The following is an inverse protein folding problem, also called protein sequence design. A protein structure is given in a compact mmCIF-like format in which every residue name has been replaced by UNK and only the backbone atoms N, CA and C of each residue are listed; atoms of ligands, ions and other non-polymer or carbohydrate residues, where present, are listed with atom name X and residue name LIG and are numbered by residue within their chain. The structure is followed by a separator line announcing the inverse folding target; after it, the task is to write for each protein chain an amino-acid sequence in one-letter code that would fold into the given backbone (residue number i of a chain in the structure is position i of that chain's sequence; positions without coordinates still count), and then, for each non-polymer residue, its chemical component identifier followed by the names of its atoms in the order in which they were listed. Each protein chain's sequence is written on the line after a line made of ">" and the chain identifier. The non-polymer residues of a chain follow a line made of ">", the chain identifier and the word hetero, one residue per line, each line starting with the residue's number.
data_IF_164191761484
#
_entry.id   IF_164191761484
#
_cell.length_a   1.000
_cell.length_b   1.000
_cell.length_c   1.000
_cell.angle_alpha   90.00
_cell.angle_beta   90.00
_cell.angle_gamma   90.00
#
_symmetry.space_group_name_H-M   'P 1'
#
loop_
_entity.id
_entity.type
_entity.pdbx_description
1 polymer ?
#
# COMPACT_ATOMS: atom_id res chain seq x y z
N UNK A 1 35.41 -1.07 -8.98
CA UNK A 1 34.45 -2.10 -8.85
C UNK A 1 33.55 -1.73 -7.95
N UNK A 2 31.94 -0.90 -8.26
CA UNK A 2 30.92 -0.41 -7.64
C UNK A 2 30.60 -1.99 -7.29
N UNK A 3 30.29 -1.70 -5.52
CA UNK A 3 29.34 -3.33 -4.95
C UNK A 3 28.28 -2.96 -5.13
N UNK A 4 27.59 -3.57 -5.92
CA UNK A 4 25.94 -3.68 -6.06
C UNK A 4 25.68 -3.61 -4.68
N UNK A 5 25.45 -3.31 -3.51
CA UNK A 5 24.54 -3.61 -2.45
C UNK A 5 23.47 -4.19 -3.12
N UNK A 6 23.22 -5.51 -2.70
CA UNK A 6 22.05 -6.09 -2.90
C UNK A 6 20.90 -5.40 -1.74
N UNK A 7 19.91 -4.66 -2.52
CA UNK A 7 18.85 -4.04 -1.74
C UNK A 7 17.72 -4.81 -0.94
N UNK A 8 17.72 -6.22 -1.30
CA UNK A 8 16.99 -6.55 -0.21
C UNK A 8 17.88 -7.71 0.98
N UNK A 9 19.09 -7.06 1.27
CA UNK A 9 19.93 -7.25 2.22
C UNK A 9 19.78 -6.43 3.30
N UNK A 10 19.61 -5.37 3.02
CA UNK A 10 19.28 -4.06 3.68
C UNK A 10 18.19 -4.37 4.34
N UNK A 11 16.97 -4.16 3.17
CA UNK A 11 15.26 -4.57 3.61
C UNK A 11 15.33 -5.21 4.62
N UNK A 12 15.64 -6.55 4.85
CA UNK A 12 15.41 -7.54 5.13
C UNK A 12 16.17 -7.12 6.59
N UNK A 13 17.16 -6.88 6.71
CA UNK A 13 17.80 -6.01 8.41
C UNK A 13 16.39 -5.26 8.60
N UNK A 14 16.37 -3.99 8.26
CA UNK A 14 15.45 -3.29 8.26
C UNK A 14 14.23 -3.79 9.47
N UNK A 15 13.53 -4.62 8.32
CA UNK A 15 12.24 -5.67 9.11
C UNK A 15 12.27 -6.77 9.59
N UNK A 16 13.83 -7.17 9.90
CA UNK A 16 14.15 -8.19 11.13
C UNK A 16 14.15 -7.00 12.20
N UNK A 17 15.03 -5.98 12.30
CA UNK A 17 14.96 -4.75 13.65
C UNK A 17 13.68 -4.37 13.86
N UNK A 18 12.39 -4.19 12.83
CA UNK A 18 10.98 -3.82 13.15
C UNK A 18 10.19 -4.61 13.91
N UNK A 19 10.71 -6.00 13.33
CA UNK A 19 9.69 -7.27 14.42
C UNK A 19 10.57 -7.51 15.30
N UNK A 20 11.85 -7.33 15.76
CA UNK A 20 12.48 -7.01 17.21
C UNK A 20 11.86 -6.23 17.98
N UNK A 21 11.49 -4.67 17.83
CA UNK A 21 10.86 -3.90 18.25
C UNK A 21 9.95 -4.26 18.75
N UNK A 22 8.75 -4.61 17.90
CA UNK A 22 7.90 -4.99 18.15
C UNK A 22 7.23 -6.13 18.83
N UNK A 23 8.20 -7.19 19.27
CA UNK A 23 8.43 -8.47 20.25
C UNK A 23 8.80 -8.14 21.22
N UNK A 24 9.84 -7.04 21.69
CA UNK A 24 10.28 -6.80 22.62
C UNK A 24 9.51 -5.49 23.84
N UNK A 25 9.13 -4.69 22.35
CA UNK A 25 7.96 -3.34 22.97
C UNK A 25 7.06 -3.23 22.99
N UNK A 26 5.97 -4.16 22.36
CA UNK A 26 4.58 -4.15 21.90
C UNK A 26 3.80 -5.27 22.67
N UNK A 27 3.32 -5.14 23.83
CA UNK A 27 2.63 -5.78 24.29
C UNK A 27 0.98 -6.17 23.51
N UNK A 28 0.13 -5.24 22.90
CA UNK A 28 -0.91 -5.71 22.09
C UNK A 28 -0.77 -5.94 20.99
N UNK A 29 -1.82 -6.77 20.57
CA UNK A 29 -1.83 -7.23 19.16
C UNK A 29 -1.80 -6.89 17.87
N UNK A 30 -2.35 -5.50 17.90
CA UNK A 30 -2.26 -4.56 17.14
C UNK A 30 -1.69 -3.65 16.74
N UNK A 31 -1.14 -3.23 16.14
CA UNK A 31 -0.17 -1.72 15.84
C UNK A 31 -0.60 -0.64 14.90
N UNK A 32 -0.96 0.27 14.91
CA UNK A 32 -1.09 1.31 14.66
C UNK A 32 0.03 1.87 13.90
N UNK A 33 0.41 1.92 12.33
CA UNK A 33 1.54 2.83 11.95
C UNK A 33 0.91 4.37 12.11
N UNK A 34 1.98 4.76 12.94
CA UNK A 34 1.92 6.40 12.69
C UNK A 34 2.81 7.13 12.27
N UNK A 35 4.67 6.22 11.52
CA UNK A 35 4.86 6.83 10.65
C UNK A 35 5.14 6.23 9.54
N UNK A 36 5.00 6.74 8.36
CA UNK A 36 4.66 6.69 6.68
C UNK A 36 5.36 5.76 5.89
N UNK A 37 7.05 6.25 6.34
CA UNK A 37 8.48 5.42 5.96
C UNK A 37 8.11 4.03 6.50
N UNK A 38 7.11 3.53 7.42
CA UNK A 38 7.09 2.50 7.63
C UNK A 38 5.90 1.53 6.41
N UNK A 39 4.56 2.56 6.54
CA UNK A 39 3.50 2.00 5.78
C UNK A 39 4.67 1.53 4.06
N UNK A 40 5.56 2.67 3.16
CA UNK A 40 6.71 2.87 2.63
C UNK A 40 7.40 1.63 2.38
N UNK A 41 8.05 1.23 3.93
CA UNK A 41 8.95 0.04 3.61
C UNK A 41 7.89 -1.06 3.64
N UNK A 42 6.89 -1.30 3.98
CA UNK A 42 5.73 -2.51 4.24
C UNK A 42 5.55 -2.72 2.81
N UNK A 43 5.17 -1.96 1.93
CA UNK A 43 4.90 -1.69 0.65
C UNK A 43 5.92 -2.95 -0.31
N UNK A 44 6.99 -2.81 -0.01
CA UNK A 44 8.17 -3.62 -0.46
C UNK A 44 7.92 -5.40 -0.06
N UNK A 45 7.19 -5.48 1.20
CA UNK A 45 6.65 -6.80 1.43
C UNK A 45 5.20 -7.22 1.55
N UNK A 46 4.63 -7.34 0.58
CA UNK A 46 3.36 -7.86 0.35
C UNK A 46 2.55 -8.59 1.00
N UNK A 47 3.56 -9.85 1.02
CA UNK A 47 3.56 -10.74 2.01
C UNK A 47 3.51 -10.36 3.60
N UNK A 48 3.65 -9.79 4.48
CA UNK A 48 3.34 -9.49 5.62
C UNK A 48 2.71 -7.97 5.84
N UNK A 49 2.72 -7.67 4.65
CA UNK A 49 1.68 -6.27 4.84
C UNK A 49 0.69 -5.71 6.30
N UNK A 50 0.15 -6.51 6.35
CA UNK A 50 -0.92 -6.73 7.40
C UNK A 50 -0.44 -7.63 8.55
N UNK A 51 0.61 -8.19 9.00
CA UNK A 51 1.79 -9.51 9.38
C UNK A 51 2.65 -8.83 10.00
N UNK A 52 3.36 -8.42 10.80
CA UNK A 52 4.63 -8.68 11.55
C UNK A 52 4.96 -9.36 12.20
N UNK A 53 5.37 -10.66 12.20
CA UNK A 53 6.23 -11.70 13.38
C UNK A 53 3.93 -12.22 13.92
N UNK A 54 3.91 -12.26 15.19
CA UNK A 54 2.62 -12.30 15.64
C UNK A 54 1.37 -10.91 15.41
N UNK A 55 1.84 -9.70 15.15
CA UNK A 55 1.26 -8.51 15.42
C UNK A 55 0.59 -7.91 14.15
N UNK A 56 -1.25 -7.81 14.47
CA UNK A 56 -1.52 -7.24 13.35
C UNK A 56 -1.01 -6.05 12.96
N UNK A 57 -1.13 -5.32 11.72
CA UNK A 57 -0.63 -4.13 11.23
C UNK A 57 -1.64 -3.40 10.66
N UNK A 58 -1.69 -2.12 11.18
CA UNK A 58 -3.36 -1.13 10.68
C UNK A 58 -2.25 -0.18 10.41
N UNK A 59 -2.26 -0.10 8.53
CA UNK A 59 -1.32 0.96 8.56
C UNK A 59 -2.77 2.21 7.63
N UNK A 60 -2.68 3.36 7.88
CA UNK A 60 -3.99 3.88 8.58
C UNK A 60 -3.68 4.58 6.46
N UNK A 61 -2.53 4.96 6.21
CA UNK A 61 -1.91 5.74 5.12
C UNK A 61 -2.58 4.44 4.07
N UNK A 62 -2.53 3.41 3.70
CA UNK A 62 -2.98 2.53 3.37
C UNK A 62 -4.51 2.73 3.36
N UNK A 63 -5.13 2.04 4.05
CA UNK A 63 -6.94 2.52 4.71
C UNK A 63 -7.19 3.66 3.66
N UNK A 64 -6.50 5.19 4.18
CA UNK A 64 -7.26 6.33 3.35
C UNK A 64 -7.09 5.92 2.22
N UNK A 65 -5.54 5.89 1.86
CA UNK A 65 -5.68 5.76 0.39
C UNK A 65 -6.45 5.32 -0.62
N UNK A 66 -6.81 3.62 -0.17
CA UNK A 66 -7.83 2.90 -0.89
C UNK A 66 -8.87 3.41 -0.65
N UNK A 67 -9.57 3.84 0.43
CA UNK A 67 -11.05 4.59 0.47
C UNK A 67 -10.97 6.19 -0.18
N UNK A 68 -9.52 6.97 -0.74
CA UNK A 68 -9.88 7.73 -1.22
C UNK A 68 -9.45 7.63 -2.96
N UNK A 69 -9.15 6.54 -3.09
CA UNK A 69 -9.18 5.59 -4.44
C UNK A 69 -10.44 5.18 -4.99
N UNK A 70 -11.51 4.61 -4.27
CA UNK A 70 -12.87 4.32 -4.29
C UNK A 70 -13.54 5.15 -4.96
N UNK A 71 -12.84 6.25 -3.67
CA UNK A 71 -14.28 7.69 -4.13
C UNK A 71 -13.55 8.02 -5.30
N UNK A 72 -12.60 8.21 -5.56
CA UNK A 72 -12.53 8.78 -7.14
C UNK A 72 -12.83 7.87 -7.88
N UNK A 73 -13.09 6.36 -8.23
CA UNK A 73 -12.99 5.62 -9.48
C UNK A 73 -14.95 5.28 -9.21
N UNK A 74 -15.39 5.72 -8.14
CA UNK A 74 -16.44 5.62 -8.28
C UNK A 74 -17.49 6.85 -8.46
N UNK A 75 -16.59 8.05 -8.34
CA UNK A 75 -16.92 9.32 -8.99
C UNK A 75 -16.69 10.11 -10.37
N UNK A 76 -15.77 8.78 -10.89
CA UNK A 76 -15.46 8.95 -12.73
C UNK A 76 -17.24 8.55 -13.42
N UNK A 77 -17.28 9.64 -14.11
CA UNK A 77 -18.58 8.88 -15.09
C UNK A 77 -18.17 8.35 -16.07
N UNK A 78 -18.37 6.51 -15.74
CA UNK A 78 -18.38 5.65 -16.99
C UNK A 78 -18.34 6.63 -18.28
N UNK A 79 -17.62 6.75 -19.20
CA UNK A 79 -17.56 7.28 -20.03
C UNK A 79 -18.84 6.83 -20.95
N UNK A 80 -19.58 7.30 -21.32
CA UNK A 80 -20.62 7.55 -21.96
C UNK A 80 -20.32 7.13 -23.77
N UNK A 81 -19.92 5.55 -23.92
CA UNK A 81 -19.58 5.76 -25.63
C UNK A 81 -21.05 6.27 -26.13
N UNK A 82 -20.88 7.31 -26.43
CA UNK A 82 -21.80 8.73 -26.94
C UNK A 82 -21.63 7.86 -28.73
N UNK A 83 -22.68 7.38 -28.39
CA UNK A 83 -23.83 6.58 -30.14
C UNK A 83 -22.67 7.40 -31.19
N UNK A 84 -22.26 6.91 -31.66
CA UNK A 84 -21.15 7.69 -32.79
C UNK A 84 -22.19 7.56 -34.18
N UNK A 85 -23.31 7.53 -33.93
CA UNK A 85 -24.22 6.56 -35.48
C UNK A 85 -25.54 7.10 -36.03
N UNK A 86 -26.19 8.49 -35.19
CA UNK A 86 -27.05 8.87 -35.52
C UNK A 86 -27.02 10.73 -36.36
N UNK A 87 -26.25 10.69 -37.22
CA UNK A 87 -26.15 11.43 -38.00
C UNK A 87 -26.13 11.05 -39.56
N UNK A 88 -27.33 10.65 -40.40
CA UNK A 88 -27.86 10.60 -41.54
C UNK A 88 -28.09 11.80 -42.11
N UNK A 89 -26.86 12.56 -43.10
CA UNK A 89 -27.52 13.97 -43.99
C UNK A 89 -27.65 12.90 -45.37
N UNK A 90 -29.00 12.88 -44.89
CA UNK A 90 -29.93 12.97 -46.41
C UNK A 90 -29.89 14.24 -46.58
N UNK A 91 -29.31 14.73 -47.46
CA UNK A 91 -29.84 15.96 -48.24
C UNK A 91 -28.59 16.21 -49.26
#
# INVERSE_FOLDING_TARGET
>A
MVKRMQAGGTDNRALNKLRHVLRAGVQTDHVLIALTEISVLLERYPKIHNKIGEKTIIDALRLYGEALADRYLTAVPSEQEDDFDQWGTEV
#
